data_IF_130277972166
#
_entry.id   IF_130277972166
#
_cell.length_a   1.000
_cell.length_b   1.000
_cell.length_c   1.000
_cell.angle_alpha   90.00
_cell.angle_beta   90.00
_cell.angle_gamma   90.00
#
_symmetry.space_group_name_H-M   'P 1'
#
loop_
_entity.id
_entity.type
_entity.pdbx_description
1 polymer ?
#
# COMPACT_ATOMS: atom_id res chain seq x y z
N UNK A 1 2.93 -9.68 22.19
CA UNK A 1 2.77 -8.52 21.12
C UNK A 1 1.49 -7.76 21.81
N UNK A 2 0.63 -8.11 22.61
CA UNK A 2 -0.84 -7.21 23.03
C UNK A 2 -0.54 -6.19 23.01
N UNK A 3 0.75 -5.40 23.71
CA UNK A 3 0.83 -4.20 24.19
C UNK A 3 2.26 -3.09 23.53
N UNK A 4 2.34 -4.12 22.43
CA UNK A 4 3.85 -3.37 22.11
C UNK A 4 3.77 -2.40 20.70
N UNK A 5 4.09 -1.59 20.54
CA UNK A 5 3.54 -0.69 19.35
C UNK A 5 3.98 -1.72 17.91
N UNK A 6 4.98 -2.15 18.01
CA UNK A 6 5.40 -3.07 16.97
C UNK A 6 3.91 -4.03 16.28
N UNK A 7 3.23 -4.93 17.63
CA UNK A 7 2.04 -5.61 16.96
C UNK A 7 0.75 -4.66 16.35
N UNK A 8 0.83 -3.68 16.44
CA UNK A 8 -0.60 -2.51 16.30
C UNK A 8 0.38 -2.51 14.16
N UNK A 9 1.39 -2.07 14.54
CA UNK A 9 1.97 -1.52 13.05
C UNK A 9 2.06 -3.14 11.90
N UNK A 10 2.28 -4.03 12.78
CA UNK A 10 2.37 -5.40 11.97
C UNK A 10 0.70 -5.33 11.56
N UNK A 11 -0.36 -5.35 12.52
CA UNK A 11 -1.95 -5.49 11.81
C UNK A 11 -2.07 -4.76 11.10
N UNK A 12 -1.94 -3.42 11.22
CA UNK A 12 -2.07 -2.63 10.13
C UNK A 12 -1.37 -2.79 8.78
N UNK A 13 0.09 -3.11 8.47
CA UNK A 13 0.74 -3.80 7.79
C UNK A 13 -0.13 -5.06 7.13
N UNK A 14 -0.62 -5.77 7.48
CA UNK A 14 -1.07 -6.84 7.49
C UNK A 14 -2.37 -7.07 6.78
N UNK A 15 -3.48 -5.67 7.10
CA UNK A 15 -4.26 -4.95 6.34
C UNK A 15 -4.23 -4.49 4.69
N UNK A 16 -2.89 -3.62 4.90
CA UNK A 16 -2.93 -3.34 3.81
C UNK A 16 -2.38 -3.57 2.58
N UNK A 17 -1.47 -4.77 2.95
CA UNK A 17 -0.70 -5.88 2.36
C UNK A 17 -1.60 -6.24 0.87
N UNK A 18 -2.30 -6.75 0.48
CA UNK A 18 -3.83 -7.29 -0.22
C UNK A 18 -3.71 -6.62 -1.26
N UNK A 19 -3.71 -5.22 -1.23
CA UNK A 19 -4.22 -3.82 -1.75
C UNK A 19 -2.50 -3.40 -2.39
N UNK A 20 -1.58 -3.55 -1.53
CA UNK A 20 0.04 -3.01 -2.10
C UNK A 20 0.23 -3.85 -2.99
N UNK A 21 -0.09 -5.50 -2.83
CA UNK A 21 0.55 -6.36 -3.67
C UNK A 21 -0.35 -6.10 -4.44
N UNK A 22 -1.53 -6.11 -5.32
CA UNK A 22 -2.62 -5.97 -5.99
C UNK A 22 -1.85 -4.97 -7.21
N UNK A 23 -1.87 -3.80 -6.34
CA UNK A 23 -1.38 -2.68 -6.92
C UNK A 23 -0.22 -2.62 -8.12
N UNK A 24 0.85 -3.45 -7.09
CA UNK A 24 2.10 -3.51 -7.70
C UNK A 24 2.22 -4.55 -8.41
N UNK A 25 1.43 -5.50 -8.72
CA UNK A 25 1.35 -6.70 -9.26
C UNK A 25 0.51 -5.88 -10.72
N UNK A 26 -0.23 -5.29 -10.44
CA UNK A 26 -0.83 -4.35 -12.00
C UNK A 26 0.00 -3.48 -12.55
N UNK A 27 1.03 -2.90 -12.25
CA UNK A 27 1.99 -2.15 -12.16
C UNK A 27 3.15 -2.57 -12.95
N UNK A 28 3.42 -3.70 -12.47
CA UNK A 28 4.46 -4.58 -13.26
C UNK A 28 3.69 -5.14 -14.29
N UNK A 29 2.51 -5.58 -14.73
CA UNK A 29 2.18 -6.30 -16.10
C UNK A 29 2.01 -4.77 -16.99
N UNK A 30 1.51 -3.60 -16.38
CA UNK A 30 1.27 -2.55 -17.20
C UNK A 30 2.90 -2.45 -17.87
N UNK A 31 4.21 -2.74 -17.85
CA UNK A 31 5.00 -2.25 -18.54
C UNK A 31 5.12 -3.27 -19.56
N UNK A 32 5.64 -3.04 -20.65
CA UNK A 32 5.45 -3.22 -22.07
C UNK A 32 6.76 -4.38 -22.10
N UNK A 33 6.46 -5.27 -23.00
CA UNK A 33 7.42 -6.49 -22.74
C UNK A 33 8.49 -6.18 -23.92
N UNK A 34 8.03 -5.00 -24.40
CA UNK A 34 9.31 -4.57 -25.85
C UNK A 34 10.48 -4.06 -25.31
N UNK A 35 9.85 -3.23 -23.41
CA UNK A 35 11.37 -2.68 -23.06
C UNK A 35 12.46 -3.87 -22.72
N UNK A 36 11.85 -4.90 -22.57
CA UNK A 36 12.51 -5.54 -21.48
C UNK A 36 12.98 -6.66 -22.66
N UNK A 37 12.33 -6.62 -24.09
CA UNK A 37 13.47 -7.21 -25.11
C UNK A 37 14.29 -6.22 -25.71
N UNK A 38 13.83 -5.25 -25.81
CA UNK A 38 14.87 -4.08 -26.22
C UNK A 38 16.44 -4.02 -24.78
N UNK A 39 16.12 -4.22 -23.54
CA UNK A 39 17.21 -4.36 -22.77
C UNK A 39 18.23 -6.14 -23.02
N UNK A 40 17.30 -7.31 -23.65
CA UNK A 40 17.71 -7.98 -23.64
C UNK A 40 18.73 -8.00 -24.95
N UNK A 41 18.43 -7.42 -26.08
CA UNK A 41 18.95 -6.98 -27.19
C UNK A 41 20.07 -6.30 -26.99
N UNK A 42 20.07 -5.23 -26.01
CA UNK A 42 21.45 -4.56 -25.17
C UNK A 42 22.60 -5.13 -24.52
N UNK A 43 22.22 -6.61 -24.44
CA UNK A 43 22.82 -7.76 -23.63
C UNK A 43 22.67 -7.76 -22.37
N UNK A 44 21.92 -6.78 -21.86
CA UNK A 44 21.69 -6.78 -19.99
C UNK A 44 21.15 -8.10 -19.44
N UNK A 45 21.81 -9.08 -18.46
CA UNK A 45 21.52 -9.79 -18.06
C UNK A 45 20.35 -9.81 -16.82
N UNK A 46 18.90 -11.00 -16.73
CA UNK A 46 17.87 -10.73 -15.97
C UNK A 46 17.57 -10.47 -14.90
N UNK A 47 18.92 -10.04 -14.47
CA UNK A 47 19.23 -9.51 -13.06
C UNK A 47 19.69 -7.92 -13.17
N UNK A 48 20.29 -7.60 -14.47
CA UNK A 48 20.53 -6.32 -13.91
C UNK A 48 19.37 -5.45 -14.96
N UNK A 49 18.12 -5.95 -15.87
CA UNK A 49 16.89 -5.72 -15.99
C UNK A 49 16.13 -5.78 -14.89
N UNK A 50 16.23 -6.38 -14.43
CA UNK A 50 15.32 -6.20 -12.73
C UNK A 50 15.58 -5.33 -12.14
N UNK A 51 16.59 -4.84 -11.74
CA UNK A 51 17.14 -3.82 -10.34
C UNK A 51 17.65 -2.86 -10.97
N UNK A 52 18.05 -2.12 -12.22
CA UNK A 52 18.17 -1.32 -12.93
C UNK A 52 17.01 -0.58 -14.02
N UNK A 53 16.11 -1.40 -14.31
CA UNK A 53 14.96 -1.26 -14.76
C UNK A 53 13.40 -0.81 -14.54
N UNK A 54 13.01 -2.88 -14.22
CA UNK A 54 11.77 -2.79 -13.20
C UNK A 54 11.91 -1.94 -11.77
N UNK A 55 12.69 -2.37 -11.05
CA UNK A 55 12.54 -1.97 -9.61
C UNK A 55 12.59 -0.36 -9.53
N UNK A 56 13.34 0.11 -10.22
CA UNK A 56 13.25 1.94 -10.80
C UNK A 56 12.15 2.58 -11.23
N UNK A 57 11.36 1.79 -11.95
CA UNK A 57 10.06 1.86 -12.54
C UNK A 57 8.67 1.14 -11.59
N UNK A 58 9.04 0.79 -10.66
CA UNK A 58 8.24 0.20 -9.89
C UNK A 58 7.88 1.53 -8.53
N UNK A 59 9.32 2.83 -8.69
CA UNK A 59 9.15 3.48 -7.58
C UNK A 59 7.83 4.62 -7.50
N UNK A 60 7.20 5.05 -8.40
CA UNK A 60 5.93 5.22 -8.46
C UNK A 60 4.93 4.95 -7.86
N UNK A 61 4.47 3.83 -8.33
CA UNK A 61 3.87 2.50 -7.83
C UNK A 61 3.76 2.55 -5.54
N UNK A 62 4.84 2.42 -5.66
CA UNK A 62 5.44 2.36 -3.75
C UNK A 62 4.88 3.63 -3.28
N UNK A 63 4.85 4.82 -4.38
CA UNK A 63 4.69 6.10 -3.85
C UNK A 63 3.09 5.99 -3.53
N UNK A 64 2.15 5.37 -4.71
CA UNK A 64 0.89 5.55 -4.49
C UNK A 64 0.39 4.52 -3.38
N UNK A 65 1.39 3.89 -3.33
CA UNK A 65 0.65 2.73 -1.77
C UNK A 65 1.54 3.33 -0.96
N UNK A 66 1.81 4.14 -0.59
CA UNK A 66 2.00 5.12 0.88
C UNK A 66 1.30 5.54 0.88
N UNK A 67 0.83 6.35 -0.21
CA UNK A 67 -0.63 7.52 0.03
C UNK A 67 -1.54 6.98 0.79
N UNK A 68 -1.61 6.25 -0.30
CA UNK A 68 -3.60 5.27 -0.20
C UNK A 68 -3.38 4.58 1.48
N UNK A 69 -2.17 3.94 1.98
CA UNK A 69 -2.15 3.15 3.39
C UNK A 69 -2.23 4.32 4.18
N UNK A 70 -1.48 5.63 4.07
CA UNK A 70 -1.70 6.57 4.72
C UNK A 70 -3.43 7.09 4.97
N UNK A 71 -4.00 7.10 4.08
CA UNK A 71 -5.66 7.82 3.75
C UNK A 71 -6.37 6.87 4.81
N UNK A 72 -6.21 5.15 4.17
CA UNK A 72 -6.88 4.05 4.68
C UNK A 72 -6.61 4.33 6.45
N UNK A 73 -5.42 4.16 6.88
CA UNK A 73 -5.01 4.43 8.48
C UNK A 73 -6.01 5.70 8.84
N UNK A 74 -5.66 7.05 8.21
CA UNK A 74 -6.69 7.93 8.98
C UNK A 74 -7.80 8.11 8.58
N UNK A 75 -8.31 7.50 7.59
CA UNK A 75 -9.89 7.11 7.79
C UNK A 75 -10.79 6.28 8.69
N UNK A 76 -9.57 5.63 9.25
CA UNK A 76 -9.82 4.66 9.77
C UNK A 76 -10.05 5.47 11.59
N UNK A 77 -9.04 6.52 11.88
CA UNK A 77 -8.96 7.24 12.75
C UNK A 77 -10.55 8.01 13.00
N UNK A 78 -10.70 8.70 11.43
CA UNK A 78 -11.76 9.47 11.80
C UNK A 78 -13.16 8.64 12.31
N UNK A 79 -13.43 7.50 11.25
CA UNK A 79 -14.55 6.41 11.57
C UNK A 79 -14.34 6.44 13.15
N UNK A 80 -13.46 5.97 13.51
CA UNK A 80 -13.66 5.87 15.18
C UNK A 80 -14.26 7.17 16.08
N UNK A 81 -13.24 7.89 15.82
CA UNK A 81 -14.07 9.44 16.61
C UNK A 81 -15.35 9.60 16.08
N UNK A 82 -16.19 9.20 14.82
CA UNK A 82 -17.37 10.11 14.50
C UNK A 82 -18.58 8.50 15.29
N UNK A 83 -17.90 7.53 15.17
CA UNK A 83 -18.82 6.50 16.50
C UNK A 83 -18.94 6.49 17.55
N UNK A 84 -17.80 6.84 17.96
CA UNK A 84 -17.55 8.08 19.65
C UNK A 84 -18.29 8.82 19.61
N UNK A 85 -18.74 9.99 19.15
CA UNK A 85 -19.20 11.27 18.82
C UNK A 85 -20.74 10.97 19.17
N UNK A 86 -21.28 9.49 17.83
CA UNK A 86 -22.37 9.64 17.90
C UNK A 86 -23.03 8.53 18.92
N UNK A 87 -22.14 7.54 19.40
CA UNK A 87 -22.71 7.47 20.55
C UNK A 87 -23.03 7.71 21.93
N UNK A 88 -22.23 8.82 22.23
CA UNK A 88 -22.03 10.08 23.34
C UNK A 88 -23.72 10.54 22.65
N UNK A 89 -23.72 11.37 22.03
CA UNK A 89 -24.78 11.55 21.91
C UNK A 89 -26.36 11.17 22.01
N UNK A 90 -26.45 9.69 21.50
CA UNK A 90 -27.25 8.90 21.56
C UNK A 90 -27.84 8.62 23.36
N UNK A 91 -26.57 8.42 24.15
CA UNK A 91 -26.91 8.06 25.35
C UNK A 91 -27.40 9.73 26.15
N UNK A 92 -27.30 10.44 25.39
CA UNK A 92 -27.70 11.93 26.26
C UNK A 92 -29.11 12.57 25.77
N UNK A 93 -29.13 11.67 24.42
CA UNK A 93 -30.91 11.90 24.11
C UNK A 93 -32.03 11.18 24.77
N UNK A 94 -31.47 10.02 25.42
CA UNK A 94 -31.77 9.16 26.26
C UNK A 94 -32.37 8.98 27.65
N UNK A 95 -31.59 10.13 28.38
CA UNK A 95 -31.93 10.53 29.57
C UNK A 95 -32.57 12.04 30.09
#
# INVERSE_FOLDING_TARGET
>A
LRDTRLGIIMIYVAINLPLAIFLGTEYVKAIPDSLIESAQIDGASYFRIFFNIILPMCKPVMVTILILSFLIIYKNIYQLLSLVYFKRLLILSLT
#
